data_IF_856536318184
#
_entry.id   IF_856536318184
#
_cell.length_a   1.000
_cell.length_b   1.000
_cell.length_c   1.000
_cell.angle_alpha   90.00
_cell.angle_beta   90.00
_cell.angle_gamma   90.00
#
_symmetry.space_group_name_H-M   'P 1'
#
loop_
_entity.id
_entity.type
_entity.pdbx_description
1 polymer ?
#
# COMPACT_ATOMS: atom_id res chain seq x y z
N UNK A 1 13.35 39.42 -13.22
CA UNK A 1 13.06 37.86 -13.69
C UNK A 1 13.69 36.86 -12.70
N UNK A 2 13.06 36.51 -11.97
CA UNK A 2 13.40 35.42 -11.10
C UNK A 2 13.59 34.50 -11.16
N UNK A 3 14.46 33.97 -12.16
CA UNK A 3 14.39 32.25 -12.74
C UNK A 3 14.99 31.18 -11.50
N UNK A 4 14.12 31.09 -10.48
CA UNK A 4 13.97 29.55 -9.58
C UNK A 4 14.34 28.76 -10.31
N UNK A 5 15.58 28.59 -10.36
CA UNK A 5 16.22 27.02 -10.86
C UNK A 5 15.23 26.06 -9.64
N UNK A 6 14.18 25.47 -10.27
CA UNK A 6 14.17 23.96 -9.65
C UNK A 6 14.87 22.94 -9.93
N UNK A 7 15.81 23.25 -8.82
CA UNK A 7 16.72 21.96 -8.38
C UNK A 7 15.72 20.49 -8.15
N UNK A 8 16.07 19.96 -9.00
CA UNK A 8 15.56 18.50 -8.63
C UNK A 8 16.56 17.91 -7.66
N UNK A 9 15.67 17.62 -6.87
CA UNK A 9 16.02 17.06 -5.25
C UNK A 9 17.02 15.45 -6.06
N UNK A 10 17.55 15.19 -5.20
CA UNK A 10 18.48 13.41 -5.13
C UNK A 10 17.19 12.53 -5.47
N UNK A 11 16.13 12.61 -3.80
CA UNK A 11 15.34 11.60 -4.20
C UNK A 11 14.60 12.08 -5.26
N UNK A 12 14.12 13.17 -5.80
CA UNK A 12 13.16 13.41 -7.28
C UNK A 12 13.61 12.34 -8.57
N UNK A 13 15.48 12.65 -8.66
CA UNK A 13 16.22 11.94 -9.44
C UNK A 13 16.30 10.45 -9.57
N UNK A 14 15.81 10.14 -7.84
CA UNK A 14 16.21 8.55 -8.13
C UNK A 14 14.24 8.22 -8.34
N UNK A 15 13.17 9.19 -8.24
CA UNK A 15 12.17 8.82 -8.12
C UNK A 15 12.07 9.10 -10.48
N UNK A 16 11.99 9.27 -10.62
CA UNK A 16 12.07 9.84 -12.14
C UNK A 16 12.51 8.94 -13.22
N UNK A 17 13.42 8.01 -12.59
CA UNK A 17 13.88 6.80 -13.04
C UNK A 17 13.27 5.41 -13.08
N UNK A 18 12.43 5.56 -11.69
CA UNK A 18 11.35 4.49 -11.68
C UNK A 18 10.64 4.37 -12.40
N UNK A 19 9.82 3.29 -13.07
CA UNK A 19 8.66 2.90 -13.93
C UNK A 19 7.45 2.35 -13.31
N UNK A 20 7.02 3.23 -11.67
CA UNK A 20 6.28 3.20 -11.21
C UNK A 20 5.52 4.66 -10.96
N UNK A 21 4.21 4.93 -10.29
CA UNK A 21 4.17 6.17 -10.06
C UNK A 21 5.04 6.75 -8.76
N UNK A 22 4.95 8.15 -8.86
CA UNK A 22 5.36 8.75 -7.60
C UNK A 22 5.44 8.62 -6.21
N UNK A 23 4.11 8.38 -6.04
CA UNK A 23 3.78 7.96 -4.56
C UNK A 23 4.52 6.58 -4.03
N UNK A 24 4.47 5.72 -5.59
CA UNK A 24 4.86 4.50 -4.96
C UNK A 24 6.29 4.09 -4.92
N UNK A 25 6.90 5.03 -5.52
CA UNK A 25 8.39 4.93 -5.80
C UNK A 25 8.76 5.74 -4.45
N UNK A 26 8.27 6.75 -3.49
CA UNK A 26 8.51 7.51 -2.54
C UNK A 26 8.39 5.94 -1.69
N UNK A 27 7.03 5.69 -1.29
CA UNK A 27 6.65 4.82 -0.61
C UNK A 27 7.76 3.29 -0.50
N UNK A 28 8.43 2.89 -1.66
CA UNK A 28 9.01 1.96 -1.86
C UNK A 28 10.92 2.59 -1.11
N UNK A 29 11.68 3.81 -1.14
CA UNK A 29 12.35 4.16 0.06
C UNK A 29 12.24 4.14 1.35
N UNK A 30 11.15 4.63 1.29
CA UNK A 30 10.56 5.04 2.79
C UNK A 30 10.55 3.66 3.19
N UNK A 31 9.83 2.87 2.83
CA UNK A 31 9.15 2.13 3.65
C UNK A 31 10.41 0.86 3.67
N UNK A 32 11.43 0.98 2.71
CA UNK A 32 12.85 0.18 2.95
C UNK A 32 13.77 0.18 4.37
N UNK A 33 13.23 1.56 5.18
CA UNK A 33 13.35 1.73 5.91
C UNK A 33 12.58 0.56 7.33
N UNK A 34 11.55 1.04 6.98
CA UNK A 34 10.97 0.04 8.37
C UNK A 34 10.54 -1.53 7.95
N UNK A 35 10.09 -1.87 6.81
CA UNK A 35 9.89 -3.43 6.39
C UNK A 35 11.11 -3.93 5.60
N UNK A 36 12.37 -3.36 5.24
CA UNK A 36 13.25 -4.11 4.35
C UNK A 36 13.24 -3.71 2.95
N UNK A 37 13.75 -3.40 2.12
CA UNK A 37 14.19 -3.41 0.54
C UNK A 37 13.13 -4.37 -0.28
N UNK A 38 13.35 -5.72 0.47
CA UNK A 38 12.29 -6.81 -0.61
C UNK A 38 11.06 -7.04 -0.38
N UNK A 39 10.53 -6.82 1.19
CA UNK A 39 9.07 -6.64 1.28
C UNK A 39 8.37 -5.33 0.49
N UNK A 40 9.08 -4.05 0.88
CA UNK A 40 8.82 -2.77 -0.07
C UNK A 40 8.57 -2.55 -1.49
N UNK A 41 9.53 -3.58 -1.83
CA UNK A 41 9.63 -3.73 -3.47
C UNK A 41 8.00 -4.75 -3.91
N UNK A 42 8.15 -5.91 -3.36
CA UNK A 42 7.14 -7.00 -3.46
C UNK A 42 5.80 -6.26 -3.57
N UNK A 43 5.51 -5.35 -2.55
CA UNK A 43 4.14 -4.77 -2.13
C UNK A 43 4.47 -3.60 -3.23
N UNK A 44 4.86 -2.93 -3.42
CA UNK A 44 5.35 -1.48 -4.84
C UNK A 44 5.17 -2.62 -5.67
N UNK A 45 5.46 -3.65 -6.01
CA UNK A 45 5.32 -3.98 -7.68
C UNK A 45 3.78 -4.86 -7.49
N UNK A 46 3.62 -5.38 -6.52
CA UNK A 46 2.01 -5.67 -6.66
C UNK A 46 0.80 -4.56 -6.71
N UNK A 47 1.20 -3.31 -6.11
CA UNK A 47 0.01 -2.50 -6.32
C UNK A 47 0.39 -1.80 -7.69
N UNK A 48 1.48 -1.66 -8.14
CA UNK A 48 2.00 -1.47 -9.64
C UNK A 48 1.28 -2.10 -10.58
N UNK A 49 0.67 -3.71 -10.53
CA UNK A 49 0.23 -4.91 -11.23
C UNK A 49 -0.91 -4.21 -11.77
N UNK A 50 -1.60 -5.12 -12.68
CA UNK A 50 -3.24 -4.99 -12.90
C UNK A 50 -3.17 -6.68 -12.11
N UNK A 51 -2.77 -6.68 -11.27
CA UNK A 51 -3.50 -8.15 -10.41
C UNK A 51 -4.52 -7.96 -9.31
N UNK A 52 -5.55 -8.30 -9.77
CA UNK A 52 -6.88 -8.31 -8.91
C UNK A 52 -6.53 -8.43 -7.77
N UNK A 53 -6.56 -8.14 -6.25
CA UNK A 53 -6.76 -8.09 -4.77
C UNK A 53 -8.43 -9.01 -4.77
N UNK A 54 -8.58 -10.37 -4.45
CA UNK A 54 -9.66 -10.97 -4.00
C UNK A 54 -10.09 -10.53 -2.76
N UNK A 55 -10.95 -10.75 -2.48
CA UNK A 55 -11.51 -9.85 -1.43
C UNK A 55 -10.74 -8.50 -1.07
N UNK A 56 -10.47 -7.53 -1.93
CA UNK A 56 -9.88 -6.48 -2.00
C UNK A 56 -8.34 -6.72 -0.89
N UNK A 57 -8.17 -7.61 -0.40
CA UNK A 57 -6.83 -8.35 0.31
C UNK A 57 -5.74 -8.34 -0.18
N UNK A 58 -4.78 -7.49 -0.22
CA UNK A 58 -3.43 -7.16 -0.46
C UNK A 58 -2.42 -8.57 -0.02
N UNK A 59 -2.89 -8.51 1.13
CA UNK A 59 -1.87 -9.40 1.87
C UNK A 59 -2.09 -11.13 1.09
N UNK A 60 -3.11 -11.66 0.98
CA UNK A 60 -3.67 -12.79 0.19
C UNK A 60 -2.93 -12.50 -1.72
N UNK A 61 -2.68 -11.41 -2.20
CA UNK A 61 -2.77 -11.01 -3.62
C UNK A 61 -1.07 -11.56 -3.26
N UNK A 62 -0.64 -10.51 -2.30
CA UNK A 62 0.93 -11.02 -2.32
C UNK A 62 1.45 -12.81 -2.07
N UNK A 63 0.45 -13.09 -1.10
CA UNK A 63 0.80 -15.10 -1.17
C UNK A 63 0.51 -15.40 -2.30
N UNK A 64 -0.54 -15.24 -3.05
CA UNK A 64 -0.80 -15.67 -4.55
C UNK A 64 0.40 -15.48 -5.59
N UNK A 65 0.81 -14.44 -5.34
CA UNK A 65 1.63 -14.03 -6.39
C UNK A 65 3.62 -14.63 -5.96
N UNK A 66 3.59 -14.77 -4.52
CA UNK A 66 4.92 -15.49 -4.52
C UNK A 66 4.67 -16.78 -4.50
N UNK A 67 3.62 -17.22 -4.60
CA UNK A 67 2.95 -19.15 -4.88
C UNK A 67 3.26 -19.31 -6.36
N UNK A 68 2.75 -17.92 -7.25
CA UNK A 68 2.39 -18.56 -8.46
C UNK A 68 3.37 -17.88 -9.24
N UNK A 69 4.26 -17.03 -8.74
CA UNK A 69 5.54 -16.15 -9.45
C UNK A 69 5.03 -15.85 -11.01
N UNK A 70 4.39 -14.92 -11.03
CA UNK A 70 4.18 -14.35 -11.90
C UNK A 70 5.56 -13.49 -13.20
N UNK A 71 6.23 -14.11 -14.25
CA UNK A 71 7.18 -13.61 -14.64
C UNK A 71 7.18 -11.63 -15.00
N UNK A 72 6.37 -11.13 -15.32
CA UNK A 72 6.31 -9.87 -14.95
C UNK A 72 6.20 -9.39 -13.27
N UNK A 73 5.67 -10.07 -12.96
CA UNK A 73 6.08 -9.07 -11.51
C UNK A 73 7.23 -9.38 -10.58
N UNK A 74 7.61 -10.67 -10.86
CA UNK A 74 8.81 -11.23 -10.57
C UNK A 74 10.25 -9.96 -11.02
N UNK A 75 10.35 -9.42 -12.49
CA UNK A 75 10.75 -8.34 -12.91
C UNK A 75 10.96 -7.40 -12.53
N UNK A 76 9.51 -7.13 -12.20
CA UNK A 76 9.04 -5.52 -11.82
C UNK A 76 9.56 -6.09 -10.12
N UNK A 77 9.54 -6.43 -9.36
CA UNK A 77 10.06 -6.50 -8.01
C UNK A 77 11.42 -6.54 -7.66
N UNK A 78 12.32 -7.28 -8.50
CA UNK A 78 13.47 -7.11 -8.59
C UNK A 78 14.30 -6.20 -9.05
N UNK A 79 13.62 -5.40 -10.44
CA UNK A 79 14.18 -3.62 -10.76
C UNK A 79 13.75 -2.99 -9.41
N UNK A 80 12.62 -2.85 -8.59
CA UNK A 80 12.64 -2.16 -7.39
C UNK A 80 13.24 -2.58 -6.53
N UNK A 81 13.92 -3.49 -6.46
CA UNK A 81 14.49 -4.44 -5.22
C UNK A 81 15.98 -3.47 -5.49
N UNK A 82 16.46 -3.73 -6.73
CA UNK A 82 17.74 -3.32 -7.18
C UNK A 82 17.84 -1.69 -6.95
N UNK A 83 16.67 -1.20 -7.30
CA UNK A 83 16.54 0.69 -6.88
C UNK A 83 16.46 0.68 -5.54
N UNK A 84 15.82 0.24 -4.49
CA UNK A 84 15.99 0.72 -3.45
C UNK A 84 17.11 -0.25 -2.60
N UNK A 85 17.80 -0.89 -2.90
CA UNK A 85 18.94 -1.23 -2.57
C UNK A 85 20.31 -0.29 -3.14
N UNK A 86 20.05 0.54 -4.01
CA UNK A 86 21.28 1.42 -4.10
C UNK A 86 21.49 3.14 -3.10
N UNK A 87 19.76 2.70 -2.83
CA UNK A 87 19.36 4.17 -1.99
C UNK A 87 19.93 4.17 -0.53
N UNK A 88 20.09 3.43 0.26
CA UNK A 88 20.52 2.80 1.47
C UNK A 88 20.44 1.56 1.60
N UNK A 89 22.44 1.49 2.38
CA UNK A 89 23.07 0.39 2.61
C UNK A 89 22.75 -0.03 3.92
N UNK A 90 21.61 -0.26 4.54
CA UNK A 90 21.55 -1.32 5.63
C UNK A 90 20.78 -2.53 5.15
N UNK A 91 21.13 -4.02 4.77
CA UNK A 91 20.21 -5.12 5.38
C UNK A 91 19.82 -5.43 6.32
N UNK A 92 18.21 -5.12 6.36
CA UNK A 92 17.45 -5.89 7.32
C UNK A 92 17.39 -6.91 6.87
N UNK A 93 18.24 -7.84 7.93
CA UNK A 93 18.11 -9.35 7.45
C UNK A 93 17.12 -9.93 8.46
N UNK A 94 15.56 -9.67 7.82
CA UNK A 94 14.83 -10.10 8.36
C UNK A 94 13.41 -10.20 7.47
N UNK A 95 14.03 -11.02 6.07
CA UNK A 95 12.73 -11.69 5.87
C UNK A 95 11.45 -12.93 6.33
N UNK A 96 12.38 -13.43 7.69
CA UNK A 96 11.48 -14.71 8.02
C UNK A 96 10.40 -14.19 9.44
N UNK A 97 10.72 -12.15 9.43
CA UNK A 97 9.52 -11.53 10.22
C UNK A 97 9.04 -10.25 10.02
N UNK A 98 8.46 -10.75 8.46
CA UNK A 98 7.36 -9.78 8.20
C UNK A 98 5.93 -9.51 8.58
N UNK A 99 6.14 -8.26 9.69
CA UNK A 99 4.33 -8.77 10.34
C UNK A 99 3.34 -8.31 8.89
N UNK A 100 1.96 -8.87 10.11
CA UNK A 100 0.97 -8.54 9.54
C UNK A 100 0.89 -7.71 8.54
N UNK A 101 1.11 -6.53 9.49
CA UNK A 101 0.85 -4.97 9.17
C UNK A 101 2.23 -3.96 8.12
N UNK A 102 3.01 -5.04 8.16
CA UNK A 102 3.86 -4.45 6.63
C UNK A 102 3.64 -4.29 5.63
N UNK A 103 2.52 -4.87 4.58
CA UNK A 103 1.84 -4.74 3.63
C UNK A 103 1.34 -3.07 3.58
N UNK A 104 0.61 -2.89 4.81
CA UNK A 104 -0.03 -1.83 5.34
C UNK A 104 0.69 -0.69 5.19
N UNK A 105 1.49 -1.05 6.23
CA UNK A 105 2.67 0.06 6.27
C UNK A 105 2.97 0.77 4.98
N UNK A 106 3.59 -0.29 3.76
CA UNK A 106 4.09 0.38 2.91
C UNK A 106 3.26 1.12 2.16
N UNK A 107 1.25 0.49 2.10
CA UNK A 107 0.60 1.13 1.56
C UNK A 107 0.11 2.58 1.86
N UNK A 108 0.01 2.42 3.11
CA UNK A 108 0.23 4.03 3.79
C UNK A 108 0.69 4.70 3.79
N UNK A 109 2.29 4.55 3.48
CA UNK A 109 3.06 5.71 2.93
C UNK A 109 3.00 6.12 1.72
N UNK A 110 2.43 4.95 0.43
CA UNK A 110 2.05 5.55 -0.59
C UNK A 110 0.19 6.68 -0.92
N UNK A 111 -0.47 5.93 -0.15
CA UNK A 111 -1.59 7.04 0.30
C UNK A 111 -2.20 7.25 1.49
N UNK A 112 -1.29 8.04 1.91
CA UNK A 112 -1.98 8.68 3.63
C UNK A 112 -3.10 9.02 3.75
N UNK A 113 -3.79 9.79 2.75
CA UNK A 113 -5.51 10.12 2.85
C UNK A 113 -6.32 9.24 2.64
N UNK A 114 -5.54 7.74 2.35
CA UNK A 114 -6.75 6.57 2.10
C UNK A 114 -6.25 5.78 3.17
N UNK A 115 -5.77 5.98 4.43
CA UNK A 115 -5.75 5.14 5.92
C UNK A 115 -7.32 5.65 5.76
N UNK A 116 -7.84 4.59 6.40
CA UNK A 116 -9.46 4.23 7.13
C UNK A 116 -9.51 3.22 8.61
N UNK A 117 -10.30 3.75 8.91
CA UNK A 117 -11.01 3.52 9.93
C UNK A 117 -12.68 2.68 9.76
N UNK A 118 -12.39 1.52 10.46
CA UNK A 118 -13.99 0.63 10.46
C UNK A 118 -14.97 1.48 11.21
N UNK A 119 -15.96 1.96 10.74
CA UNK A 119 -17.29 2.75 11.15
C UNK A 119 -18.10 1.55 12.21
N UNK A 120 -18.14 1.82 13.28
CA UNK A 120 -19.23 0.88 14.01
C UNK A 120 -20.71 0.73 13.17
N UNK A 121 -20.95 -0.50 12.89
CA UNK A 121 -22.28 -0.68 11.90
C UNK A 121 -23.75 0.33 12.22
N UNK A 122 -24.07 0.83 11.41
CA UNK A 122 -25.20 1.68 11.75
C UNK A 122 -26.75 0.88 11.42
N UNK A 123 -26.64 -0.10 12.88
CA UNK A 123 -27.85 -1.20 12.48
C UNK A 123 -27.23 -2.24 12.29
N UNK A 124 -28.59 -3.39 12.76
CA UNK A 124 -28.60 -4.78 12.98
C UNK A 124 -28.02 -5.76 11.29
N UNK A 125 -28.47 -4.74 10.39
CA UNK A 125 -28.45 -5.42 8.86
C UNK A 125 -27.13 -5.06 7.85
N UNK A 126 -26.59 -4.90 8.32
CA UNK A 126 -25.28 -4.07 7.73
C UNK A 126 -24.16 -5.15 7.19
N UNK A 127 -23.78 -6.10 6.23
CA UNK A 127 -23.58 -7.45 6.21
C UNK A 127 -22.32 -7.14 5.71
N UNK A 128 -21.86 -6.01 5.07
CA UNK A 128 -20.52 -5.40 5.31
C UNK A 128 -19.78 -4.05 5.40
N UNK A 129 -18.66 -4.56 6.15
CA UNK A 129 -18.09 -3.40 7.07
C UNK A 129 -17.35 -2.30 6.44
N UNK A 130 -17.85 -0.97 6.63
CA UNK A 130 -17.58 0.66 5.92
C UNK A 130 -16.81 1.21 6.80
N UNK A 131 -15.82 1.87 6.05
CA UNK A 131 -14.91 2.57 6.30
C UNK A 131 -14.83 3.85 6.16
N UNK A 132 -14.15 4.77 7.04
CA UNK A 132 -14.46 6.34 7.06
C UNK A 132 -12.88 6.32 6.63
N UNK A 133 -12.28 6.70 5.12
CA UNK A 133 -11.20 7.47 4.79
C UNK A 133 -10.58 8.83 5.51
N UNK A 134 -9.34 9.08 5.61
CA UNK A 134 -8.90 10.15 6.27
C UNK A 134 -9.26 11.47 5.34
N UNK A 135 -9.55 11.15 4.01
CA UNK A 135 -9.82 11.81 2.79
C UNK A 135 -11.99 12.62 3.10
N UNK A 136 -11.95 12.10 4.28
CA UNK A 136 -13.92 12.25 4.43
C UNK A 136 -14.61 11.58 4.04
N UNK A 137 -13.99 10.22 2.65
CA UNK A 137 -14.69 9.39 1.93
C UNK A 137 -15.19 8.07 2.62
N UNK A 138 -16.26 7.71 2.55
CA UNK A 138 -16.49 6.29 3.33
C UNK A 138 -16.65 5.61 2.08
N UNK A 139 -16.33 4.09 2.34
CA UNK A 139 -16.33 3.20 1.36
C UNK A 139 -16.37 1.54 2.20
N UNK A 140 -16.73 0.85 1.21
CA UNK A 140 -17.34 -0.92 1.86
C UNK A 140 -16.21 -1.53 1.14
N UNK A 141 -16.37 -3.17 1.87
CA UNK A 141 -15.55 -4.18 1.72
C UNK A 141 -16.15 -4.93 0.64
N UNK A 142 -16.12 -5.43 -0.29
CA UNK A 142 -16.60 -6.45 -1.39
C UNK A 142 -17.21 -7.47 0.09
N UNK A 143 -18.52 -8.10 -0.09
CA UNK A 143 -18.92 -9.23 0.43
C UNK A 143 -17.82 -10.89 0.65
N UNK A 144 -17.93 -11.38 1.52
CA UNK A 144 -16.66 -12.43 2.05
C UNK A 144 -14.87 -11.79 1.60
N UNK A 145 -14.80 -10.30 2.40
CA UNK A 145 -13.18 -9.79 2.00
C UNK A 145 -13.04 -10.64 3.58
N UNK A 146 -11.78 -10.73 3.65
CA UNK A 146 -11.20 -11.38 4.75
C UNK A 146 -10.55 -10.50 5.69
N UNK A 147 -10.82 -9.18 5.07
CA UNK A 147 -10.05 -7.73 6.04
C UNK A 147 -11.82 -7.53 6.86
N UNK A 148 -12.77 -7.86 6.53
CA UNK A 148 -14.13 -7.75 7.58
C UNK A 148 -13.48 -8.01 8.91
N UNK A 149 -14.12 -6.54 9.67
CA UNK A 149 -13.92 -6.79 11.50
C UNK A 149 -12.45 -6.24 11.63
N UNK A 150 -11.13 -5.72 10.72
CA UNK A 150 -10.12 -5.05 10.97
C UNK A 150 -10.22 -3.83 11.48
N UNK A 151 -9.53 -3.60 12.49
CA UNK A 151 -9.95 -2.12 12.18
C UNK A 151 -9.59 -0.73 12.05
N UNK A 152 -8.43 -1.12 11.36
CA UNK A 152 -7.45 0.17 10.36
C UNK A 152 -7.24 -0.87 9.15
N UNK A 153 -7.35 0.06 8.30
CA UNK A 153 -7.09 -0.20 6.88
C UNK A 153 -6.29 0.67 5.87
N UNK A 154 -5.35 0.64 5.50
CA UNK A 154 -4.24 1.28 4.40
C UNK A 154 -5.05 1.03 2.84
N UNK A 155 -6.05 1.82 2.45
CA UNK A 155 -6.63 1.31 0.92
C UNK A 155 -5.54 2.40 -0.30
N UNK A 156 -4.94 1.06 -1.20
CA UNK A 156 -4.38 1.34 -2.05
C UNK A 156 -5.83 1.70 -3.40
N UNK A 157 -6.37 1.72 -3.52
CA UNK A 157 -7.51 1.25 -4.66
C UNK A 157 -9.05 1.48 -4.25
N UNK A 158 -10.04 2.60 -4.40
CA UNK A 158 -11.37 2.43 -4.71
C UNK A 158 -11.95 2.50 -5.45
N UNK A 159 -12.90 1.77 -6.18
CA UNK A 159 -14.07 1.99 -7.00
C UNK A 159 -15.06 3.08 -6.57
N UNK A 160 -15.69 3.55 -7.57
CA UNK A 160 -17.32 4.43 -7.75
C UNK A 160 -18.40 3.50 -8.19
N UNK A 161 -18.89 3.28 -7.52
CA UNK A 161 -20.35 2.57 -8.05
C UNK A 161 -21.43 3.22 -7.92
N UNK A 162 -21.73 4.01 -8.47
CA UNK A 162 -23.15 5.22 -8.40
C UNK A 162 -22.66 6.10 -6.66
N UNK A 163 -23.19 6.11 -6.09
CA UNK A 163 -22.80 6.89 -4.91
C UNK A 163 -22.26 6.00 -3.53
N UNK A 164 -22.07 4.63 -4.18
CA UNK A 164 -21.14 3.80 -3.10
C UNK A 164 -19.70 3.13 -3.91
N UNK A 165 -18.89 3.94 -2.71
CA UNK A 165 -17.07 4.14 -2.88
C UNK A 165 -16.90 2.01 -2.39
N UNK A 166 -16.42 1.34 -3.42
CA UNK A 166 -16.09 -0.63 -2.82
C UNK A 166 -14.49 -0.10 -3.22
N UNK A 167 -14.26 -1.05 -1.91
CA UNK A 167 -12.50 -0.87 -2.11
C UNK A 167 -12.16 -2.20 -2.66
N UNK A 168 -10.63 -2.15 -3.47
CA UNK A 168 -10.42 -3.24 -4.57
C UNK A 168 -9.21 -3.41 -3.88
N UNK A 169 -8.47 -2.47 -3.52
CA UNK A 169 -7.22 -3.29 -2.55
C UNK A 169 -7.02 -2.47 -1.52
N UNK A 170 -6.63 -3.13 -0.42
CA UNK A 170 -6.39 -2.94 0.74
C UNK A 170 -5.80 -3.71 1.58
N UNK A 171 -4.64 -3.44 2.85
CA UNK A 171 -4.35 -4.12 3.97
C UNK A 171 -4.25 -3.50 5.44
N UNK A 172 -4.35 -4.58 5.79
CA UNK A 172 -4.70 -4.59 7.29
C UNK A 172 -3.50 -3.19 7.86
N UNK A 173 -3.25 -2.80 8.74
CA UNK A 173 -2.71 -1.65 9.08
C UNK A 173 -2.79 -1.41 10.68
N UNK A 174 -1.61 -1.59 11.24
CA UNK A 174 -1.53 -1.56 12.80
C UNK A 174 -1.65 0.13 13.07
N UNK A 175 -2.41 -0.08 14.54
CA UNK A 175 -3.28 1.36 14.86
C UNK A 175 -2.07 2.53 15.29
N UNK A 176 -1.29 2.21 15.61
CA UNK A 176 0.33 3.72 16.22
C UNK A 176 0.40 3.20 15.09
N UNK A 177 0.84 2.97 13.57
CA UNK A 177 0.95 3.92 12.78
C UNK A 177 -0.07 4.46 11.34
N UNK A 178 -1.70 3.83 12.06
CA UNK A 178 -2.34 4.62 11.37
C UNK A 178 -2.60 6.23 12.24
N UNK A 179 -2.68 5.91 13.70
CA UNK A 179 -2.48 6.82 14.19
C UNK A 179 -1.33 8.15 14.05
N UNK A 180 -0.38 7.79 14.10
CA UNK A 180 0.77 8.41 13.18
C UNK A 180 0.65 8.67 12.12
N UNK A 181 0.22 8.24 11.47
CA UNK A 181 -0.41 9.22 9.72
C UNK A 181 -1.31 9.94 9.73
N UNK A 182 -2.60 9.38 11.03
CA UNK A 182 -3.08 10.51 10.86
C UNK A 182 -3.44 12.41 11.77
N UNK A 183 -2.19 11.89 12.35
CA UNK A 183 -1.93 13.55 13.26
C UNK A 183 -1.17 14.35 12.05
#
# INVERSE_FOLDING_TARGET
GLSEKLQITDLGRKLSVLPVDPRLGRALYDGTEFVGARLAADVVAALSSDERAEGADLGKLLGRLRSTRPKRWIDDAARLLRAASRGNAAPHTGYDSAGPYDPGLVTALAYPQQIARRRPAAGAHSDNAEYLLASGTAASLPRGSSLQGVPWLAIADVTLHGERAIIRTAAELDQDYAELAAG
#
